data_IF_312554521239
#
_entry.id   IF_312554521239
#
_cell.length_a   1.000
_cell.length_b   1.000
_cell.length_c   1.000
_cell.angle_alpha   90.00
_cell.angle_beta   90.00
_cell.angle_gamma   90.00
#
_symmetry.space_group_name_H-M   'P 1'
#
loop_
_entity.id
_entity.type
_entity.pdbx_description
1 polymer ?
#
# COMPACT_ATOMS: atom_id res chain seq x y z
N UNK A 1 -14.75 -2.65 8.74
CA UNK A 1 -13.16 -2.79 8.66
C UNK A 1 -13.22 -1.93 7.53
N UNK A 2 -12.03 -1.02 7.18
CA UNK A 2 -12.07 -0.11 6.08
C UNK A 2 -10.19 -0.18 6.21
N UNK A 3 -9.37 -1.11 5.51
CA UNK A 3 -7.83 -1.45 4.76
C UNK A 3 -7.91 -0.53 4.15
N UNK A 4 -6.35 0.43 4.13
CA UNK A 4 -5.88 1.01 3.15
C UNK A 4 -4.49 0.02 3.37
N UNK A 5 -4.40 -0.20 1.52
CA UNK A 5 -3.27 -1.11 1.03
C UNK A 5 -2.36 0.18 0.42
N UNK A 6 -1.37 0.60 0.11
CA UNK A 6 -0.02 1.10 -0.13
C UNK A 6 1.17 0.68 -0.68
N UNK A 7 1.22 1.05 -2.04
CA UNK A 7 2.09 0.46 -2.69
C UNK A 7 3.37 1.30 -3.59
N UNK A 8 4.28 1.01 -3.73
CA UNK A 8 5.47 2.21 -4.50
C UNK A 8 5.41 2.49 -5.86
N UNK A 9 5.41 0.89 -6.68
CA UNK A 9 4.69 0.85 -8.05
C UNK A 9 3.98 -0.21 -8.69
N UNK A 10 2.89 -0.06 -9.48
CA UNK A 10 1.96 -0.63 -10.15
C UNK A 10 2.17 -2.23 -10.46
N UNK A 11 3.36 -2.76 -10.78
CA UNK A 11 3.39 -4.51 -9.98
C UNK A 11 3.29 -4.77 -9.21
N UNK A 12 3.57 -4.02 -8.01
CA UNK A 12 3.27 -4.49 -6.89
C UNK A 12 1.93 -4.59 -6.12
N UNK A 13 0.91 -3.86 -6.63
CA UNK A 13 -0.32 -3.98 -6.69
C UNK A 13 -1.43 -4.87 -7.58
N UNK A 14 -0.53 -5.08 -8.78
CA UNK A 14 -1.25 -5.72 -9.87
C UNK A 14 -1.67 -6.83 -9.60
N UNK A 15 -1.24 -7.70 -9.24
CA UNK A 15 -1.83 -9.44 -8.49
C UNK A 15 -2.57 -8.88 -7.62
N UNK A 16 -3.07 -7.89 -6.82
CA UNK A 16 -3.62 -8.02 -5.69
C UNK A 16 -4.94 -7.20 -6.12
N UNK A 17 -4.94 -6.52 -7.11
CA UNK A 17 -6.26 -5.89 -8.27
C UNK A 17 -7.12 -7.32 -8.78
N UNK A 18 -6.29 -8.44 -8.90
CA UNK A 18 -6.81 -9.22 -9.71
C UNK A 18 -7.20 -10.14 -8.80
N UNK A 19 -7.03 -10.19 -7.76
CA UNK A 19 -7.42 -10.81 -6.41
C UNK A 19 -8.64 -10.12 -5.90
N UNK A 20 -8.45 -8.65 -5.95
CA UNK A 20 -10.06 -7.86 -5.28
C UNK A 20 -9.91 -6.82 -6.08
N UNK A 21 -10.86 -7.65 -7.47
CA UNK A 21 -11.06 -6.73 -8.55
C UNK A 21 -11.93 -5.25 -8.08
N UNK A 22 -12.02 -3.92 -8.40
CA UNK A 22 -12.27 -3.02 -8.26
C UNK A 22 -14.03 -2.90 -8.08
N UNK A 23 -14.67 -2.88 -7.34
CA UNK A 23 -15.90 -1.67 -7.62
C UNK A 23 -16.09 -0.52 -8.43
N UNK A 24 -15.09 0.30 -7.65
CA UNK A 24 -15.26 1.67 -7.57
C UNK A 24 -13.55 2.38 -7.47
N UNK A 25 -13.41 3.42 -8.39
CA UNK A 25 -11.92 3.87 -8.60
C UNK A 25 -12.51 5.43 -8.15
N UNK A 26 -11.64 6.14 -7.62
CA UNK A 26 -11.76 7.34 -7.30
C UNK A 26 -9.97 8.00 -7.41
N UNK A 27 -10.24 9.31 -8.23
CA UNK A 27 -9.12 9.86 -8.60
C UNK A 27 -8.66 11.09 -7.51
N UNK A 28 -7.52 10.87 -7.30
CA UNK A 28 -7.25 11.78 -5.90
C UNK A 28 -5.80 12.38 -5.85
N UNK A 29 -5.30 13.13 -6.08
CA UNK A 29 -4.00 13.78 -5.87
C UNK A 29 -2.82 12.91 -6.94
N UNK A 30 -3.90 13.30 -8.22
CA UNK A 30 -3.26 12.36 -9.71
C UNK A 30 -3.05 11.43 -9.83
N UNK A 31 -3.21 10.10 -8.53
CA UNK A 31 -3.34 8.76 -8.22
C UNK A 31 -5.04 8.63 -8.28
N UNK A 32 -5.17 7.01 -8.68
CA UNK A 32 -6.21 5.92 -8.65
C UNK A 32 -5.96 5.44 -7.34
N UNK A 33 -7.25 5.55 -6.55
CA UNK A 33 -7.94 4.75 -5.50
C UNK A 33 -8.83 3.55 -5.88
N UNK A 34 -8.06 2.46 -6.27
CA UNK A 34 -9.09 1.07 -6.16
C UNK A 34 -9.91 0.81 -5.49
N UNK A 35 -11.01 1.16 -5.28
CA UNK A 35 -11.85 0.23 -3.87
C UNK A 35 -12.79 -0.96 -4.08
N UNK A 36 -12.57 -1.76 -3.08
CA UNK A 36 -12.83 -3.50 -3.43
C UNK A 36 -13.79 -3.25 -2.00
N UNK A 37 -15.33 -3.32 -2.05
CA UNK A 37 -16.30 -3.67 -1.13
C UNK A 37 -16.92 -4.87 -0.44
N UNK A 38 -16.22 -5.36 0.62
CA UNK A 38 -17.02 -7.23 0.60
C UNK A 38 -18.27 -6.84 2.57
N UNK A 39 -19.16 -6.80 2.37
CA UNK A 39 -20.17 -6.73 3.26
C UNK A 39 -19.90 -5.65 4.31
N UNK A 40 -19.20 -6.33 5.16
CA UNK A 40 -18.62 -5.30 6.59
C UNK A 40 -17.34 -4.44 6.41
N UNK A 41 -16.42 -5.11 5.29
CA UNK A 41 -15.12 -4.57 5.06
C UNK A 41 -15.01 -4.53 3.77
N UNK A 42 -14.14 -2.94 3.63
CA UNK A 42 -13.33 -2.08 2.59
C UNK A 42 -12.24 -2.31 2.25
N UNK A 43 -11.59 -2.70 1.39
CA UNK A 43 -9.62 -2.64 0.95
C UNK A 43 -9.93 -1.16 -0.43
N UNK A 44 -9.08 -0.67 0.32
CA UNK A 44 -8.72 1.01 -0.77
C UNK A 44 -7.21 0.41 -0.87
N UNK A 45 -6.74 0.45 -2.11
CA UNK A 45 -5.66 0.41 -3.15
C UNK A 45 -5.27 1.14 -3.87
N UNK A 46 -3.91 1.87 -3.45
CA UNK A 46 -3.42 2.87 -4.04
C UNK A 46 -1.78 2.71 -4.60
N UNK A 47 -1.50 2.46 -5.74
CA UNK A 47 0.12 3.29 -5.99
C UNK A 47 0.21 4.36 -5.69
N UNK A 48 1.10 4.93 -4.27
CA UNK A 48 1.38 5.82 -4.20
C UNK A 48 2.81 6.65 -5.06
N UNK A 49 3.41 5.69 -5.90
CA UNK A 49 4.69 5.65 -6.67
C UNK A 49 5.71 6.18 -5.45
N UNK A 50 7.09 6.54 -5.64
CA UNK A 50 8.65 6.08 -5.24
C UNK A 50 8.69 7.68 -4.32
N UNK A 51 9.31 6.90 -3.23
CA UNK A 51 9.98 8.00 -2.35
C UNK A 51 9.31 8.49 -1.16
N UNK A 52 9.58 9.02 0.04
CA UNK A 52 8.70 9.38 1.55
C UNK A 52 8.01 10.42 1.05
N UNK A 53 8.00 11.19 0.28
CA UNK A 53 6.92 12.25 0.41
C UNK A 53 5.52 11.81 -0.94
N UNK A 54 5.63 11.22 -1.77
CA UNK A 54 4.51 10.09 -2.38
C UNK A 54 3.91 8.92 -1.18
N UNK A 55 4.81 8.38 -0.56
CA UNK A 55 3.90 7.42 0.51
C UNK A 55 3.50 7.76 1.90
N UNK A 56 3.92 9.17 2.03
CA UNK A 56 3.57 10.22 2.90
C UNK A 56 2.11 10.56 2.44
N UNK A 57 2.11 11.18 1.19
CA UNK A 57 0.79 11.91 1.10
C UNK A 57 -0.48 10.98 0.46
N UNK A 58 -0.04 9.62 0.06
CA UNK A 58 -0.79 8.69 -0.34
C UNK A 58 -1.88 8.24 1.39
N UNK A 59 -0.80 8.03 1.80
CA UNK A 59 -0.94 7.19 3.47
C UNK A 59 -2.10 8.38 4.05
N UNK A 60 -1.49 9.68 3.86
CA UNK A 60 -2.46 10.79 4.60
C UNK A 60 -3.69 10.78 3.96
N UNK A 61 -4.07 10.48 2.32
CA UNK A 61 -5.34 10.85 2.15
C UNK A 61 -6.29 9.21 2.48
N UNK A 62 -5.71 8.19 2.58
CA UNK A 62 -5.84 7.21 2.88
C UNK A 62 -6.75 7.29 4.26
N UNK A 63 -6.13 7.63 5.31
CA UNK A 63 -6.15 8.33 6.52
C UNK A 63 -7.69 9.38 6.58
N UNK A 64 -7.62 9.95 6.13
CA UNK A 64 -8.40 11.51 6.05
C UNK A 64 -9.47 11.46 5.49
N UNK A 65 -9.28 10.73 4.32
CA UNK A 65 -10.38 11.09 2.92
C UNK A 65 -11.62 9.64 2.94
N UNK A 66 -10.50 8.87 3.01
CA UNK A 66 -11.05 7.16 3.41
C UNK A 66 -11.57 6.60 4.76
N UNK A 67 -11.14 7.37 5.68
CA UNK A 67 -11.12 6.82 7.31
C UNK A 67 -10.67 5.52 7.24
N UNK A 68 -9.57 5.11 6.50
CA UNK A 68 -9.31 3.72 6.87
C UNK A 68 -9.19 3.20 8.39
N UNK A 69 -9.18 1.85 8.65
CA UNK A 69 -8.78 1.52 10.17
C UNK A 69 -7.16 1.26 10.79
N UNK A 70 -7.09 0.74 9.29
CA UNK A 70 -5.40 -0.07 9.29
C UNK A 70 -5.09 0.63 8.09
N UNK A 71 -3.21 0.05 7.69
CA UNK A 71 -2.65 0.50 6.82
C UNK A 71 -1.90 -0.62 6.09
N UNK A 72 -1.84 -0.58 5.75
CA UNK A 72 -0.83 -2.12 4.72
C UNK A 72 0.07 -1.23 3.76
N UNK A 73 1.43 -1.25 4.25
CA UNK A 73 2.43 -1.34 2.87
C UNK A 73 2.61 -2.41 2.62
N UNK A 74 2.65 -2.56 0.65
CA UNK A 74 2.84 -3.68 0.24
C UNK A 74 4.59 -3.31 -0.64
N UNK A 75 5.64 -4.25 -0.91
CA UNK A 75 6.33 -3.81 -1.83
C UNK A 75 7.46 -4.77 -1.90
N UNK A 76 8.52 -4.64 -2.59
CA UNK A 76 9.98 -5.42 -2.73
C UNK A 76 11.09 -4.76 -1.94
N UNK A 77 11.89 -5.26 -1.42
CA UNK A 77 13.22 -4.32 -0.87
C UNK A 77 14.17 -4.96 -1.07
N UNK A 78 15.41 -4.31 -1.07
CA UNK A 78 16.75 -5.52 -0.91
C UNK A 78 16.82 -5.85 0.29
N UNK A 79 17.68 -7.05 0.63
CA UNK A 79 17.95 -7.61 1.89
C UNK A 79 19.56 -6.74 2.30
N UNK A 80 19.52 -6.50 3.72
CA UNK A 80 20.77 -6.64 4.07
C UNK A 80 21.35 -7.56 4.89
N UNK A 81 20.39 -8.88 5.52
CA UNK A 81 20.37 -9.53 6.15
C UNK A 81 21.41 -11.46 5.28
N UNK A 82 21.93 -11.26 5.67
CA UNK A 82 23.20 -12.19 4.77
C UNK A 82 22.16 -13.78 5.11
N UNK A 83 21.24 -14.29 5.72
CA UNK A 83 20.48 -15.16 6.71
C UNK A 83 19.45 -15.35 5.28
N UNK A 84 18.72 -14.24 4.61
CA UNK A 84 17.29 -14.44 4.15
C UNK A 84 18.17 -14.59 2.46
N UNK A 85 16.91 -15.12 2.14
CA UNK A 85 17.14 -15.85 0.78
C UNK A 85 16.32 -14.83 -0.36
N UNK A 86 16.33 -14.73 -1.56
CA UNK A 86 15.98 -14.07 -2.56
C UNK A 86 14.33 -14.52 -2.64
N UNK A 87 13.22 -13.64 -2.54
CA UNK A 87 11.99 -14.11 -2.77
C UNK A 87 11.51 -14.54 -1.26
N UNK A 88 11.98 -14.23 -0.60
CA UNK A 88 11.22 -14.63 1.34
C UNK A 88 10.54 -13.20 1.70
N UNK A 89 9.49 -13.65 2.63
CA UNK A 89 8.74 -12.38 2.62
C UNK A 89 9.33 -12.11 3.96
N UNK A 90 9.12 -10.48 3.86
CA UNK A 90 9.78 -9.91 5.68
C UNK A 90 8.39 -8.95 5.80
N UNK A 91 8.25 -9.53 7.30
CA UNK A 91 7.09 -8.38 7.83
C UNK A 91 8.05 -7.75 8.87
N UNK A 92 8.04 -6.42 8.61
CA UNK A 92 8.74 -5.10 9.55
C UNK A 92 8.06 -5.06 10.45
N UNK A 93 9.09 -5.02 11.41
CA UNK A 93 8.42 -4.75 13.02
C UNK A 93 8.60 -3.38 13.64
N UNK A 94 9.59 -2.72 13.41
CA UNK A 94 10.18 -1.45 13.45
C UNK A 94 10.73 -0.86 12.17
N UNK A 95 10.49 0.68 12.06
CA UNK A 95 11.07 1.45 10.61
C UNK A 95 11.92 2.41 11.63
N UNK A 96 12.85 2.56 10.62
CA UNK A 96 13.66 4.21 10.88
C UNK A 96 13.83 4.19 9.62
N UNK A 97 14.28 5.79 9.67
CA UNK A 97 15.27 6.49 8.33
C UNK A 97 16.85 6.73 8.75
N UNK A 98 17.47 5.66 7.50
CA UNK A 98 18.80 5.27 7.51
C UNK A 98 19.63 6.93 7.42
N UNK A 99 19.06 7.63 6.58
CA UNK A 99 19.44 8.69 5.81
C UNK A 99 19.02 10.17 5.91
N UNK A 100 18.41 9.93 7.74
CA UNK A 100 17.92 11.24 8.45
C UNK A 100 18.72 12.09 9.09
#
# INVERSE_FOLDING_TARGET
MKLGVIAAMDLELQKLLEYFPPQRKIQLAKNTFYIYEQKTSQVIMVCAGQGKTNATLYSQILIDSFQIEQLINIGICGCLNEKLQLFEMVLGEEYCHYDI
#
